data_IF_154427225190
#
_entry.id   IF_154427225190
#
_cell.length_a   1.000
_cell.length_b   1.000
_cell.length_c   1.000
_cell.angle_alpha   90.00
_cell.angle_beta   90.00
_cell.angle_gamma   90.00
#
_symmetry.space_group_name_H-M   'P 1'
#
loop_
_entity.id
_entity.type
_entity.pdbx_description
1 polymer ?
#
# COMPACT_ATOMS: atom_id res chain seq x y z
N UNK A 1 -1.90 -10.03 -11.60
CA UNK A 1 -1.22 -8.78 -11.16
C UNK A 1 -1.98 -8.51 -10.18
N UNK A 2 -1.68 -7.58 -8.79
CA UNK A 2 -2.16 -6.97 -7.81
C UNK A 2 -2.28 -5.13 -8.55
N UNK A 3 -3.21 -4.44 -8.33
CA UNK A 3 -3.81 -3.23 -8.55
C UNK A 3 -4.10 -2.60 -7.30
N UNK A 4 -3.62 -1.26 -7.29
CA UNK A 4 -3.83 -0.17 -5.82
C UNK A 4 -5.63 -0.70 -5.67
N UNK A 5 -5.30 -0.65 -4.20
CA UNK A 5 -7.02 -0.79 -3.83
C UNK A 5 -7.47 -1.95 -3.72
N UNK A 6 -6.69 -3.20 -4.44
CA UNK A 6 -7.33 -4.51 -4.40
C UNK A 6 -7.29 -4.59 -2.78
N UNK A 7 -8.28 -5.84 -2.48
CA UNK A 7 -8.32 -6.47 -0.87
C UNK A 7 -7.60 -7.54 -1.24
N UNK A 8 -6.96 -8.00 -0.47
CA UNK A 8 -5.83 -8.71 -0.25
C UNK A 8 -5.72 -9.32 0.97
N UNK A 9 -5.09 -10.90 1.28
CA UNK A 9 -5.24 -11.81 2.03
C UNK A 9 -3.69 -12.22 2.50
N UNK A 10 -3.06 -12.32 3.63
CA UNK A 10 -1.13 -12.37 3.49
C UNK A 10 -1.48 -14.00 4.49
N UNK A 11 -0.71 -14.68 3.73
CA UNK A 11 -0.71 -16.01 4.48
C UNK A 11 0.19 -16.24 5.38
N UNK A 12 1.31 -15.17 5.63
CA UNK A 12 2.79 -15.42 5.68
C UNK A 12 2.81 -15.18 6.95
N UNK A 13 1.60 -14.25 8.11
CA UNK A 13 1.91 -13.91 9.63
C UNK A 13 0.24 -14.40 9.76
N UNK A 14 0.06 -15.33 9.86
CA UNK A 14 -1.07 -15.90 10.59
C UNK A 14 -2.56 -15.32 10.16
N UNK A 15 -2.90 -14.64 8.47
CA UNK A 15 -3.66 -14.52 8.20
C UNK A 15 -4.06 -13.37 7.99
N UNK A 16 -3.50 -11.74 7.22
CA UNK A 16 -3.99 -10.61 7.73
C UNK A 16 -4.67 -10.01 6.47
N UNK A 17 -5.65 -9.54 6.80
CA UNK A 17 -6.02 -8.61 5.44
C UNK A 17 -5.30 -7.46 5.31
N UNK A 18 -5.58 -6.77 4.57
CA UNK A 18 -5.30 -6.02 3.92
C UNK A 18 -5.35 -4.86 2.46
N UNK A 19 -5.52 -3.60 2.00
CA UNK A 19 -5.68 -2.87 0.68
C UNK A 19 -4.21 -3.17 -0.16
N UNK A 20 -4.46 -2.88 -1.06
CA UNK A 20 -2.86 -2.87 -2.16
C UNK A 20 -2.78 -1.30 -2.00
N UNK A 21 -1.45 -0.79 -1.73
CA UNK A 21 -0.98 0.09 -2.00
C UNK A 21 -0.20 0.55 -2.94
N UNK A 22 0.94 -0.14 -3.59
CA UNK A 22 1.49 -0.36 -5.24
C UNK A 22 2.02 -2.00 -5.07
N UNK A 23 2.42 -2.00 -6.35
CA UNK A 23 3.15 -3.69 -6.35
C UNK A 23 4.24 -3.10 -7.87
N UNK A 24 5.14 -3.86 -7.36
CA UNK A 24 6.64 -3.77 -8.11
C UNK A 24 6.87 -4.92 -8.60
N UNK A 25 6.33 -5.15 -9.94
CA UNK A 25 7.05 -6.60 -10.63
C UNK A 25 8.55 -6.83 -10.70
N UNK A 26 9.21 -5.88 -10.47
CA UNK A 26 10.53 -6.14 -10.82
C UNK A 26 11.17 -6.68 -9.86
N UNK A 27 10.53 -6.38 -8.82
CA UNK A 27 11.12 -6.98 -7.02
C UNK A 27 10.30 -7.94 -6.36
N UNK A 28 9.36 -8.18 -7.34
CA UNK A 28 7.67 -9.02 -6.56
C UNK A 28 7.15 -8.74 -5.81
N UNK A 29 7.52 -7.35 -4.79
CA UNK A 29 6.96 -6.65 -3.88
C UNK A 29 5.26 -5.68 -3.91
N UNK A 30 4.82 -6.67 -3.20
CA UNK A 30 3.56 -5.67 -2.84
C UNK A 30 3.35 -4.76 -1.45
N UNK A 31 3.11 -3.48 -1.87
CA UNK A 31 2.52 -2.94 -0.28
C UNK A 31 1.65 -3.08 0.03
N UNK A 32 1.24 -3.27 1.48
CA UNK A 32 -0.33 -3.22 1.73
C UNK A 32 -0.54 -2.67 2.99
N UNK A 33 -1.52 -2.18 2.85
CA UNK A 33 -1.71 -0.96 4.03
C UNK A 33 -2.86 -2.01 5.16
N UNK A 34 -2.69 -1.93 6.47
CA UNK A 34 -3.56 -3.09 7.46
C UNK A 34 -3.81 -1.68 8.25
N UNK A 35 -5.31 -1.65 8.92
CA UNK A 35 -6.46 -1.30 9.57
C UNK A 35 -5.11 -2.62 10.98
N UNK A 36 -4.93 -1.65 11.99
CA UNK A 36 -4.51 -2.03 13.24
C UNK A 36 -5.80 -1.64 14.49
N UNK A 37 -5.95 -0.92 14.18
CA UNK A 37 -7.05 0.31 14.81
C UNK A 37 -7.95 0.96 14.47
N UNK A 38 -9.31 1.39 14.98
CA UNK A 38 -9.96 2.24 14.25
C UNK A 38 -9.53 3.13 13.72
N UNK A 39 -8.32 4.19 14.52
CA UNK A 39 -7.88 5.36 13.20
C UNK A 39 -6.27 4.97 13.55
N UNK A 40 -5.85 4.11 13.33
CA UNK A 40 -4.55 3.70 13.08
C UNK A 40 -4.65 2.45 11.91
N UNK A 41 -3.51 3.08 10.84
CA UNK A 41 -3.22 1.95 9.90
C UNK A 41 -1.63 2.20 9.80
N UNK A 42 -0.89 0.62 9.52
CA UNK A 42 -0.06 0.60 9.19
C UNK A 42 0.63 -0.40 7.73
N UNK A 43 1.34 0.32 7.15
CA UNK A 43 1.89 -0.37 5.99
C UNK A 43 2.62 -1.17 5.68
N UNK A 44 3.31 -2.35 5.22
CA UNK A 44 4.07 -2.98 5.17
C UNK A 44 4.38 -3.57 3.97
N UNK A 45 5.07 -4.06 3.19
CA UNK A 45 5.72 -4.90 2.43
C UNK A 45 5.65 -6.19 2.47
N UNK A 46 5.24 -7.10 1.51
CA UNK A 46 5.03 -8.34 1.47
C UNK A 46 6.11 -9.04 0.09
N UNK A 47 6.24 -10.45 0.23
CA UNK A 47 6.63 -10.99 -1.32
C UNK A 47 4.99 -11.72 -1.69
N UNK A 48 5.00 -11.05 -3.17
CA UNK A 48 3.67 -11.00 -3.74
C UNK A 48 3.30 -13.03 -3.68
N UNK A 49 4.07 -13.24 -3.90
CA UNK A 49 4.02 -14.66 -3.46
C UNK A 49 3.13 -15.35 -2.31
N UNK A 50 3.08 -14.73 -1.10
CA UNK A 50 2.45 -15.08 0.13
C UNK A 50 1.18 -14.33 0.08
N UNK A 51 0.66 -13.35 -0.91
CA UNK A 51 -1.00 -12.70 -0.95
C UNK A 51 -1.45 -13.33 -2.01
N UNK A 52 -2.66 -13.07 -1.17
CA UNK A 52 -3.83 -13.88 -2.49
C UNK A 52 -5.13 -12.85 -2.22
N UNK A 53 -5.73 -12.46 -3.74
CA UNK A 53 -6.57 -11.47 -3.70
C UNK A 53 -7.89 -11.91 -3.36
N UNK A 54 -8.54 -11.29 -2.35
CA UNK A 54 -9.86 -11.38 -1.57
C UNK A 54 -11.20 -10.86 -2.39
N UNK A 55 -12.12 -11.37 -2.68
CA UNK A 55 -13.46 -10.63 -3.15
C UNK A 55 -14.33 -9.97 -2.12
N UNK A 56 -14.25 -10.81 -0.81
CA UNK A 56 -14.63 -9.72 -0.01
C UNK A 56 -14.13 -8.78 0.31
N UNK A 57 -15.25 -7.56 0.47
CA UNK A 57 -14.86 -6.44 0.94
C UNK A 57 -14.09 -6.44 2.70
N UNK A 58 -13.38 -5.04 3.09
CA UNK A 58 -12.37 -5.23 4.01
C UNK A 58 -13.94 -4.67 5.35
N UNK A 59 -14.29 -5.24 6.20
CA UNK A 59 -15.32 -4.82 7.24
C UNK A 59 -14.76 -2.94 7.71
N UNK A 60 -13.81 -2.55 6.77
CA UNK A 60 -13.18 -1.25 7.23
C UNK A 60 -13.00 -0.49 5.78
N UNK A 61 -13.66 0.66 5.11
CA UNK A 61 -13.14 1.12 3.71
C UNK A 61 -12.58 2.25 4.20
N UNK A 62 -11.21 2.46 3.17
CA UNK A 62 -10.90 3.89 3.35
C UNK A 62 -11.43 4.58 2.47
N UNK A 63 -12.78 5.52 2.42
CA UNK A 63 -13.22 6.01 1.69
C UNK A 63 -12.93 7.23 1.27
N UNK A 64 -10.86 7.64 1.97
CA UNK A 64 -10.19 8.38 1.78
C UNK A 64 -9.47 8.23 0.75
N UNK A 65 -9.53 8.87 -0.77
CA UNK A 65 -8.05 7.87 -1.79
C UNK A 65 -7.01 8.50 -1.20
N UNK A 66 -5.93 7.27 -1.49
CA UNK A 66 -4.49 7.58 -0.92
C UNK A 66 -3.77 8.64 -1.72
N UNK A 67 -4.17 10.20 -1.80
CA UNK A 67 -3.91 11.12 -2.18
C UNK A 67 -2.12 11.34 -2.01
N UNK A 68 -1.34 10.77 -3.01
CA UNK A 68 0.38 10.46 -2.97
C UNK A 68 0.52 12.09 -2.53
N UNK A 69 1.55 12.30 -0.91
CA UNK A 69 1.61 13.51 -0.67
C UNK A 69 2.25 14.30 -2.18
N UNK A 70 1.56 15.41 -2.51
CA UNK A 70 2.16 16.52 -3.56
C UNK A 70 3.44 16.72 -2.76
N UNK A 71 4.36 16.71 -3.78
CA UNK A 71 5.85 16.86 -3.23
C UNK A 71 5.60 19.12 -2.02
N UNK A 72 6.45 18.89 -1.12
CA UNK A 72 5.98 20.31 -0.97
C UNK A 72 7.10 21.30 -1.74
N UNK A 73 6.75 22.66 -1.58
CA UNK A 73 6.97 23.51 -2.82
C UNK A 73 8.70 23.92 -2.34
N UNK A 74 9.08 23.02 -1.19
CA UNK A 74 10.56 23.13 -1.16
C UNK A 74 11.27 21.46 -1.74
N UNK A 75 10.53 20.84 -1.80
CA UNK A 75 11.00 19.28 -2.64
C UNK A 75 10.78 20.06 -4.17
N UNK A 76 10.36 20.59 -4.69
CA UNK A 76 9.91 20.73 -6.00
C UNK A 76 11.32 21.81 -6.22
N UNK A 77 11.54 22.74 -5.56
CA UNK A 77 12.95 23.77 -5.87
C UNK A 77 14.17 23.23 -5.81
N UNK A 78 13.74 21.79 -4.86
CA UNK A 78 15.66 21.58 -4.94
C UNK A 78 15.63 20.11 -6.22
N UNK A 79 14.36 19.53 -6.99
CA UNK A 79 14.49 19.09 -8.10
C UNK A 79 14.72 19.85 -9.19
N UNK A 80 14.63 21.35 -9.01
CA UNK A 80 15.08 21.84 -10.43
C UNK A 80 15.91 22.89 -10.30
N UNK A 81 16.78 22.21 -9.19
CA UNK A 81 17.98 23.23 -9.01
C UNK A 81 19.86 22.22 -8.82
N UNK A 82 19.02 20.61 -9.27
CA UNK A 82 19.68 20.15 -9.76
C UNK A 82 21.44 19.62 -9.17
N UNK A 83 21.35 19.33 -7.84
CA UNK A 83 22.91 19.48 -6.69
C UNK A 83 22.54 18.03 -6.18
N UNK A 84 23.11 16.47 -6.74
CA UNK A 84 23.04 15.41 -6.07
C UNK A 84 22.70 14.20 -6.72
#
# INVERSE_FOLDING_TARGET
MFKANDTVFINQIGGVSGRVVDYNPCTNEVRVLHRIRHNYWHQMKYNADFIRKSEYPLSWDITTPFVTPSPSFLSRALAFIGLG
#
